data_IF_537582335752
#
_entry.id   IF_537582335752
#
_cell.length_a   1.000
_cell.length_b   1.000
_cell.length_c   1.000
_cell.angle_alpha   90.00
_cell.angle_beta   90.00
_cell.angle_gamma   90.00
#
_symmetry.space_group_name_H-M   'P 1'
#
loop_
_entity.id
_entity.type
_entity.pdbx_description
1 polymer ?
#
# COMPACT_ATOMS: atom_id res chain seq x y z
N UNK A 1 2.02 -37.24 -19.24
CA UNK A 1 2.47 -36.42 -20.41
C UNK A 1 1.85 -34.98 -19.56
N UNK A 2 3.06 -34.52 -18.75
CA UNK A 2 2.75 -33.52 -18.05
C UNK A 2 3.21 -32.21 -19.06
N UNK A 3 1.84 -31.27 -19.22
CA UNK A 3 2.29 -30.32 -20.02
C UNK A 3 2.04 -29.26 -18.71
N UNK A 4 3.18 -29.23 -18.60
CA UNK A 4 3.46 -28.01 -17.93
C UNK A 4 4.03 -26.75 -18.73
N UNK A 5 2.68 -26.40 -19.19
CA UNK A 5 2.17 -24.92 -19.48
C UNK A 5 2.68 -23.79 -18.65
N UNK A 6 3.41 -23.75 -17.67
CA UNK A 6 4.12 -22.32 -17.09
C UNK A 6 3.31 -21.20 -17.73
N UNK A 7 2.15 -20.56 -17.39
CA UNK A 7 2.03 -19.12 -18.00
C UNK A 7 3.14 -17.86 -18.04
N UNK A 8 3.73 -17.61 -19.08
CA UNK A 8 4.44 -16.81 -19.23
C UNK A 8 3.99 -15.62 -19.39
N UNK A 9 3.89 -15.33 -17.95
CA UNK A 9 3.64 -13.17 -17.59
C UNK A 9 3.87 -12.89 -18.45
N UNK A 10 5.05 -12.93 -18.12
CA UNK A 10 6.66 -11.61 -19.41
C UNK A 10 5.80 -11.76 -20.59
N UNK A 11 5.13 -12.62 -21.40
CA UNK A 11 4.36 -12.28 -23.10
C UNK A 11 3.37 -11.64 -22.50
N UNK A 12 3.06 -10.43 -23.03
CA UNK A 12 2.10 -9.33 -22.80
C UNK A 12 0.76 -9.65 -23.04
N UNK A 13 1.17 -10.56 -24.47
CA UNK A 13 -0.35 -11.19 -24.99
C UNK A 13 -0.68 -12.24 -24.58
N UNK A 14 -0.20 -13.09 -23.92
CA UNK A 14 -0.23 -14.14 -23.24
C UNK A 14 -0.83 -13.47 -21.77
N UNK A 15 -0.52 -12.67 -20.83
CA UNK A 15 -1.07 -11.98 -20.26
C UNK A 15 -2.53 -11.66 -20.40
N UNK A 16 -2.75 -10.44 -21.05
CA UNK A 16 -3.62 -10.18 -21.56
C UNK A 16 -4.76 -11.38 -22.11
N UNK A 17 -4.71 -12.09 -22.50
CA UNK A 17 -5.63 -13.52 -23.07
C UNK A 17 -5.66 -14.10 -21.38
N UNK A 18 -4.82 -14.27 -20.77
CA UNK A 18 -5.09 -14.89 -19.29
C UNK A 18 -5.97 -14.04 -18.17
N UNK A 19 -6.01 -12.60 -18.51
CA UNK A 19 -7.04 -11.83 -17.97
C UNK A 19 -7.95 -12.16 -18.75
N UNK A 20 -8.67 -11.51 -20.04
CA UNK A 20 -10.13 -12.00 -20.49
C UNK A 20 -10.59 -12.90 -20.43
N UNK A 21 -9.78 -14.04 -20.14
CA UNK A 21 -10.20 -15.66 -20.10
C UNK A 21 -10.28 -16.01 -18.54
N UNK A 22 -10.42 -15.13 -17.84
CA UNK A 22 -10.29 -15.34 -16.25
C UNK A 22 -9.61 -16.11 -15.52
N UNK A 23 -8.37 -16.70 -15.80
CA UNK A 23 -7.96 -17.75 -15.67
C UNK A 23 -6.22 -17.31 -14.94
N UNK A 24 -6.40 -15.63 -15.02
CA UNK A 24 -4.93 -15.28 -13.77
C UNK A 24 -5.47 -15.21 -12.55
N UNK A 25 -4.67 -16.24 -11.84
CA UNK A 25 -4.93 -16.23 -10.44
C UNK A 25 -3.76 -15.30 -9.40
N UNK A 26 -4.88 -14.53 -8.46
CA UNK A 26 -4.23 -13.49 -7.88
C UNK A 26 -4.35 -14.25 -6.29
N UNK A 27 -3.00 -13.80 -5.56
CA UNK A 27 -2.83 -14.03 -3.95
C UNK A 27 -2.68 -12.42 -3.43
N UNK A 28 -3.37 -12.72 -2.69
CA UNK A 28 -3.85 -11.13 -1.66
C UNK A 28 -3.00 -11.44 0.10
N UNK A 29 -1.57 -10.96 0.17
CA UNK A 29 -1.21 -11.57 1.73
C UNK A 29 -1.47 -10.08 2.55
N UNK A 30 -2.34 -10.61 3.38
CA UNK A 30 -2.83 -9.39 4.58
C UNK A 30 -4.17 -8.61 3.88
N UNK A 31 -5.13 -9.84 4.51
CA UNK A 31 -6.90 -9.18 3.97
C UNK A 31 -7.11 -8.51 5.00
N UNK A 32 -6.57 -7.28 5.74
CA UNK A 32 -6.97 -6.29 6.68
C UNK A 32 -7.89 -5.29 5.53
N UNK A 33 -7.37 -3.95 6.39
CA UNK A 33 -8.44 -3.13 6.00
C UNK A 33 -8.30 -2.63 4.25
N UNK A 34 -7.22 -2.61 3.86
CA UNK A 34 -6.76 -2.58 2.45
C UNK A 34 -6.56 -3.81 1.66
N UNK A 35 -6.12 -4.88 1.87
CA UNK A 35 -5.68 -6.01 0.97
C UNK A 35 -7.38 -6.66 1.36
N UNK A 36 -7.85 -6.58 2.01
CA UNK A 36 -9.65 -7.01 2.08
C UNK A 36 -10.17 -6.88 0.82
N UNK A 37 -10.51 -5.32 0.50
CA UNK A 37 -11.13 -4.71 -0.75
C UNK A 37 -10.48 -4.56 -1.54
N UNK A 38 -8.94 -4.76 -2.06
CA UNK A 38 -8.07 -5.12 -3.02
C UNK A 38 -8.77 -6.15 -3.34
N UNK A 39 -8.45 -7.54 -2.66
CA UNK A 39 -8.95 -8.68 -3.20
C UNK A 39 -10.38 -9.46 -3.37
N UNK A 40 -11.13 -8.20 -2.67
CA UNK A 40 -12.75 -8.32 -3.21
C UNK A 40 -12.82 -7.49 -4.66
N UNK A 41 -11.61 -6.44 -4.91
CA UNK A 41 -12.09 -5.71 -6.28
C UNK A 41 -11.32 -6.83 -7.31
N UNK A 42 -10.61 -7.58 -7.21
CA UNK A 42 -10.13 -8.31 -7.70
C UNK A 42 -10.97 -9.52 -8.72
N UNK A 43 -11.30 -9.96 -7.44
CA UNK A 43 -12.53 -11.03 -7.50
C UNK A 43 -13.33 -10.85 -8.31
N UNK A 44 -14.16 -9.26 -7.85
CA UNK A 44 -15.03 -8.86 -8.84
C UNK A 44 -14.90 -8.65 -9.94
N UNK A 45 -13.59 -8.30 -10.66
CA UNK A 45 -13.10 -8.19 -11.99
C UNK A 45 -13.67 -9.23 -12.65
N UNK A 46 -13.67 -10.94 -12.28
CA UNK A 46 -13.72 -12.21 -12.72
C UNK A 46 -12.47 -12.77 -12.52
N UNK A 47 -11.15 -12.67 -11.53
CA UNK A 47 -9.83 -12.90 -11.60
C UNK A 47 -10.17 -13.67 -10.08
N UNK A 48 -9.85 -14.92 -10.70
CA UNK A 48 -9.94 -15.90 -9.25
C UNK A 48 -8.83 -16.13 -7.93
N UNK A 49 -9.50 -15.11 -6.75
CA UNK A 49 -8.67 -14.66 -5.67
C UNK A 49 -8.36 -15.78 -4.64
N UNK A 50 -7.13 -15.86 -3.74
CA UNK A 50 -7.34 -16.12 -2.55
C UNK A 50 -6.80 -15.30 -1.82
N UNK A 51 -7.32 -14.59 -0.13
CA UNK A 51 -6.71 -13.75 0.58
C UNK A 51 -5.97 -14.71 1.55
N UNK A 52 -4.49 -14.42 1.81
CA UNK A 52 -3.87 -15.03 2.88
C UNK A 52 -3.98 -14.12 4.63
N UNK A 53 -4.36 -14.36 5.15
CA UNK A 53 -4.13 -14.27 6.47
C UNK A 53 -3.64 -14.81 7.98
N UNK A 54 -2.54 -14.53 8.87
CA UNK A 54 -2.08 -15.17 9.77
C UNK A 54 -3.30 -14.74 10.97
N UNK A 55 -4.50 -13.86 10.82
CA UNK A 55 -5.29 -14.00 11.79
C UNK A 55 -6.55 -15.25 11.21
N UNK A 56 -6.59 -16.38 12.41
CA UNK A 56 -7.74 -17.24 11.98
C UNK A 56 -8.87 -16.84 12.06
N UNK A 57 -9.13 -15.78 12.82
CA UNK A 57 -10.55 -15.58 13.14
C UNK A 57 -11.03 -14.76 11.90
N UNK A 58 -10.37 -13.72 11.24
CA UNK A 58 -11.04 -13.04 10.10
C UNK A 58 -10.88 -13.99 9.32
N UNK A 59 -9.94 -14.97 8.92
CA UNK A 59 -10.25 -15.96 7.64
C UNK A 59 -11.59 -16.75 7.87
N UNK A 60 -11.74 -16.77 8.83
CA UNK A 60 -12.88 -18.19 9.36
C UNK A 60 -14.26 -16.86 9.06
N UNK A 61 -14.32 -15.89 9.66
CA UNK A 61 -15.09 -15.11 9.01
C UNK A 61 -15.59 -14.65 7.43
N UNK A 62 -14.58 -14.73 6.74
CA UNK A 62 -14.55 -14.56 5.43
C UNK A 62 -15.05 -15.55 5.15
N UNK A 63 -14.86 -16.69 5.16
CA UNK A 63 -15.09 -17.92 4.84
C UNK A 63 -16.53 -18.43 4.88
N UNK A 64 -17.06 -18.03 5.94
CA UNK A 64 -18.55 -18.09 6.83
C UNK A 64 -19.28 -16.87 6.17
N UNK A 65 -18.80 -16.65 5.09
CA UNK A 65 -19.39 -14.59 4.76
C UNK A 65 -19.78 -14.00 5.61
N UNK A 66 -19.22 -13.95 6.55
CA UNK A 66 -19.68 -12.17 7.71
C UNK A 66 -18.68 -11.67 6.94
N UNK A 67 -19.05 -10.56 6.38
CA UNK A 67 -18.08 -9.02 6.10
C UNK A 67 -17.44 -8.59 6.90
N UNK A 68 -15.85 -8.61 7.30
CA UNK A 68 -15.52 -8.20 8.65
C UNK A 68 -15.42 -6.48 8.74
N UNK A 69 -15.66 -5.86 7.79
CA UNK A 69 -14.75 -4.03 7.56
C UNK A 69 -16.42 -3.68 7.56
N UNK A 70 -16.77 -3.64 8.63
CA UNK A 70 -18.71 -2.63 8.50
C UNK A 70 -18.14 -1.07 8.59
N UNK A 71 -17.03 -1.03 8.80
CA UNK A 71 -17.13 0.76 8.70
C UNK A 71 -16.49 1.08 7.28
N UNK A 72 -16.31 0.03 6.55
CA UNK A 72 -15.92 0.58 4.84
C UNK A 72 -17.37 -0.01 3.97
N UNK A 73 -17.81 1.08 3.78
CA UNK A 73 -19.34 1.06 2.97
C UNK A 73 -19.25 0.79 1.72
N UNK A 74 -19.70 -0.22 1.03
CA UNK A 74 -20.20 -0.89 -0.68
C UNK A 74 -19.23 -1.88 -0.87
N UNK A 75 -18.21 -2.25 0.29
CA UNK A 75 -17.83 -3.60 -0.10
C UNK A 75 -18.66 -5.16 0.34
N UNK A 76 -19.24 -4.71 1.11
CA UNK A 76 -20.54 -5.68 1.82
C UNK A 76 -21.29 -6.57 0.51
N UNK A 77 -21.60 -5.77 -0.28
CA UNK A 77 -22.18 -6.69 -1.64
C UNK A 77 -21.36 -7.20 -2.56
N UNK A 78 -20.43 -7.01 -2.56
CA UNK A 78 -19.62 -7.23 -3.79
C UNK A 78 -18.46 -8.60 -2.95
N UNK A 79 -18.48 -8.43 -1.68
CA UNK A 79 -18.16 -9.55 -1.01
C UNK A 79 -19.09 -11.01 -0.72
N UNK A 80 -20.22 -10.16 -0.62
CA UNK A 80 -21.18 -11.74 -0.59
C UNK A 80 -21.63 -11.75 -2.32
N UNK A 81 -21.32 -11.21 -2.74
CA UNK A 81 -21.34 -11.45 -4.19
C UNK A 81 -20.15 -12.90 -5.04
N UNK A 82 -18.97 -12.22 -4.53
CA UNK A 82 -17.68 -13.29 -5.16
C UNK A 82 -17.17 -14.35 -4.26
N UNK A 83 -17.72 -14.14 -2.72
CA UNK A 83 -17.71 -15.56 -2.13
C UNK A 83 -18.94 -16.83 -2.70
N UNK A 84 -20.11 -16.32 -2.51
CA UNK A 84 -21.01 -16.85 -3.17
C UNK A 84 -20.73 -17.93 -4.88
N UNK A 85 -20.33 -16.75 -5.53
CA UNK A 85 -19.52 -17.45 -6.55
C UNK A 85 -18.25 -17.99 -6.62
N UNK A 86 -18.08 -18.16 -5.64
CA UNK A 86 -16.50 -19.23 -5.39
C UNK A 86 -15.41 -18.12 -6.06
N UNK A 87 -15.06 -17.35 -6.11
CA UNK A 87 -14.11 -16.55 -6.88
C UNK A 87 -13.19 -15.90 -6.12
N UNK A 88 -13.80 -16.32 -4.36
CA UNK A 88 -12.86 -15.13 -3.51
C UNK A 88 -13.01 -16.46 -1.98
N UNK A 89 -11.90 -16.94 -1.54
CA UNK A 89 -12.04 -17.35 -0.23
C UNK A 89 -10.33 -16.98 0.36
N UNK A 90 -10.72 -16.67 1.74
CA UNK A 90 -9.06 -16.92 2.38
C UNK A 90 -8.77 -18.13 3.18
N UNK A 91 -7.34 -17.94 3.28
CA UNK A 91 -6.66 -19.15 4.19
C UNK A 91 -5.55 -18.63 5.09
N UNK A 92 -5.18 -18.97 6.06
CA UNK A 92 -3.97 -19.27 6.69
C UNK A 92 -2.64 -19.98 6.58
N UNK A 93 -2.58 -20.29 5.14
CA UNK A 93 -1.91 -21.25 5.17
C UNK A 93 -0.75 -20.60 3.35
N UNK A 94 0.01 -19.97 3.78
CA UNK A 94 0.56 -18.97 2.48
C UNK A 94 0.83 -20.47 1.60
N UNK A 95 1.37 -21.39 2.15
CA UNK A 95 2.18 -22.24 1.20
C UNK A 95 1.49 -23.04 0.68
N UNK A 96 -0.01 -23.01 0.53
CA UNK A 96 -0.72 -23.54 -0.35
C UNK A 96 -1.60 -22.28 -1.51
N UNK A 97 -1.64 -21.11 -0.97
CA UNK A 97 -1.80 -19.69 -1.73
C UNK A 97 -0.53 -19.44 -2.71
N UNK A 98 0.35 -19.44 -2.37
CA UNK A 98 1.71 -18.89 -3.43
C UNK A 98 1.83 -19.53 -4.41
N UNK A 99 2.20 -21.13 -4.13
CA UNK A 99 2.54 -21.68 -5.60
C UNK A 99 1.11 -21.64 -6.75
N UNK A 100 0.13 -22.19 -6.40
CA UNK A 100 -1.10 -21.48 -6.77
C UNK A 100 -1.49 -20.65 -7.00
N UNK A 101 -0.66 -19.75 -7.51
CA UNK A 101 -0.97 -18.04 -7.43
C UNK A 101 -0.06 -17.46 -9.10
N UNK A 102 -0.38 -16.81 -9.94
CA UNK A 102 0.55 -16.14 -11.00
C UNK A 102 1.01 -14.99 -9.97
N UNK A 103 0.18 -13.79 -9.96
CA UNK A 103 0.53 -12.67 -8.82
C UNK A 103 0.20 -12.21 -7.40
N UNK A 104 1.13 -12.21 -6.95
CA UNK A 104 1.40 -12.20 -5.52
C UNK A 104 1.20 -10.57 -5.05
N UNK A 105 0.31 -9.82 -4.84
CA UNK A 105 -0.03 -8.48 -3.63
C UNK A 105 0.41 -8.66 -2.29
N UNK A 106 0.82 -7.80 -2.07
CA UNK A 106 1.57 -7.52 -0.46
C UNK A 106 1.00 -6.30 0.02
N UNK A 107 -0.45 -6.23 1.08
CA UNK A 107 -0.36 -5.71 1.64
C UNK A 107 -0.73 -5.76 3.11
N UNK A 108 0.69 -5.74 3.88
CA UNK A 108 0.99 -6.18 5.33
C UNK A 108 1.03 -4.67 5.68
N UNK A 109 0.97 -4.63 7.16
CA UNK A 109 1.00 -3.71 7.86
C UNK A 109 2.65 -3.20 8.20
N UNK A 110 2.92 -1.94 7.77
CA UNK A 110 4.44 -1.24 8.21
C UNK A 110 4.27 -0.44 9.52
N UNK A 111 4.07 -1.06 10.25
CA UNK A 111 4.28 0.05 12.10
C UNK A 111 5.97 0.66 11.93
N UNK A 112 5.69 1.19 12.97
CA UNK A 112 6.43 1.98 13.91
C UNK A 112 6.35 1.43 14.94
N UNK A 113 8.40 1.11 15.16
CA UNK A 113 8.52 0.98 16.69
C UNK A 113 8.23 2.11 17.65
N UNK A 114 8.73 1.42 18.99
CA UNK A 114 8.58 2.27 20.04
C UNK A 114 9.39 3.39 19.95
N UNK A 115 10.57 3.81 19.08
CA UNK A 115 12.08 4.46 18.94
C UNK A 115 11.37 5.65 17.12
N UNK A 116 10.20 5.12 17.01
CA UNK A 116 9.75 5.45 15.90
C UNK A 116 10.53 4.97 14.41
N UNK A 117 10.98 3.67 14.75
CA UNK A 117 12.00 3.07 13.48
C UNK A 117 11.12 2.37 12.78
N UNK A 118 10.52 2.65 11.63
CA UNK A 118 9.72 1.44 10.62
C UNK A 118 9.69 0.07 10.91
N UNK A 119 8.93 -0.65 11.32
CA UNK A 119 8.85 -2.15 11.55
C UNK A 119 8.43 -2.76 10.03
N UNK A 120 9.67 -3.07 9.12
CA UNK A 120 8.96 -4.16 7.82
C UNK A 120 9.15 -5.78 8.40
N UNK A 121 9.38 -5.88 9.51
CA UNK A 121 9.44 -7.55 10.09
C UNK A 121 8.31 -8.59 9.01
N UNK A 122 6.90 -7.86 8.80
CA UNK A 122 6.14 -8.55 8.42
C UNK A 122 6.42 -9.02 6.80
N UNK A 123 6.78 -7.96 6.16
CA UNK A 123 6.84 -8.06 4.94
C UNK A 123 8.31 -8.73 4.74
N UNK A 124 9.54 -8.97 5.23
CA UNK A 124 10.67 -9.62 5.33
C UNK A 124 10.44 -11.04 6.27
N UNK A 125 9.44 -11.23 6.85
CA UNK A 125 8.96 -12.60 6.51
C UNK A 125 8.28 -13.36 5.77
N UNK A 126 7.80 -12.65 4.97
CA UNK A 126 7.09 -13.22 3.85
C UNK A 126 7.76 -13.08 3.16
N UNK A 127 8.40 -12.28 2.72
CA UNK A 127 9.83 -12.06 1.51
C UNK A 127 10.69 -13.31 1.70
N UNK A 128 11.03 -13.79 3.10
CA UNK A 128 11.77 -15.27 3.37
C UNK A 128 10.77 -16.38 2.63
N UNK A 129 9.51 -16.73 2.87
CA UNK A 129 8.20 -17.34 2.37
C UNK A 129 8.45 -17.33 1.03
N UNK A 130 8.45 -16.26 0.20
CA UNK A 130 8.41 -15.86 -1.19
C UNK A 130 9.17 -16.85 -1.68
N UNK A 131 10.76 -16.55 -1.18
CA UNK A 131 11.72 -16.98 -1.81
C UNK A 131 12.11 -18.61 -1.64
N UNK A 132 10.72 -19.44 -1.01
CA UNK A 132 10.59 -20.83 -0.85
C UNK A 132 9.86 -21.40 -2.05
N UNK A 133 8.43 -20.51 -2.14
CA UNK A 133 7.19 -20.84 -2.11
C UNK A 133 6.78 -20.46 -3.98
N UNK A 134 7.51 -19.19 -4.15
CA UNK A 134 7.30 -18.68 -5.81
C UNK A 134 7.40 -19.54 -6.72
N UNK A 135 6.91 -19.91 -7.60
CA UNK A 135 6.95 -20.73 -8.79
C UNK A 135 7.57 -19.44 -10.07
N UNK A 136 7.70 -20.17 -11.13
CA UNK A 136 9.41 -19.15 -12.03
C UNK A 136 8.09 -18.39 -12.66
N UNK A 137 8.34 -17.32 -13.19
CA UNK A 137 7.68 -16.10 -13.85
C UNK A 137 6.27 -15.81 -12.80
N UNK A 138 5.86 -15.48 -11.64
CA UNK A 138 5.40 -15.02 -10.98
C UNK A 138 5.92 -13.52 -11.06
N UNK A 139 4.48 -12.84 -10.61
CA UNK A 139 4.51 -11.83 -9.90
C UNK A 139 4.34 -11.08 -8.90
N UNK A 140 5.34 -10.17 -8.39
CA UNK A 140 5.14 -10.00 -7.17
C UNK A 140 4.78 -8.26 -7.19
N UNK A 141 3.55 -8.09 -6.30
CA UNK A 141 3.38 -6.29 -6.33
C UNK A 141 3.12 -5.95 -4.91
N UNK A 142 4.23 -5.17 -4.53
CA UNK A 142 4.22 -4.40 -2.80
C UNK A 142 3.11 -3.24 -2.99
N UNK A 143 1.84 -3.66 -2.59
CA UNK A 143 1.01 -2.56 -2.12
C UNK A 143 0.91 -1.18 -0.43
N UNK A 144 1.59 -2.37 0.22
CA UNK A 144 2.21 -1.78 1.69
C UNK A 144 2.72 -0.39 1.32
N UNK A 145 2.39 0.83 2.58
CA UNK A 145 3.90 1.61 2.10
C UNK A 145 4.47 1.50 2.78
N UNK A 146 5.93 1.63 2.05
CA UNK A 146 7.04 1.25 2.62
C UNK A 146 8.16 2.75 1.97
N UNK A 147 9.35 2.65 2.65
CA UNK A 147 10.63 3.91 2.32
C UNK A 147 10.97 3.51 1.45
N UNK A 148 11.06 4.40 0.22
CA UNK A 148 12.34 4.84 -1.53
C UNK A 148 13.75 3.80 -1.03
N UNK A 149 13.64 2.59 -1.72
CA UNK A 149 15.31 1.92 -1.91
C UNK A 149 14.72 0.72 -1.18
N UNK A 150 13.83 0.10 -0.07
CA UNK A 150 13.75 -0.89 0.49
C UNK A 150 13.31 -2.18 -0.25
N UNK A 151 13.07 -2.05 -1.46
CA UNK A 151 12.65 -3.43 -2.67
C UNK A 151 13.69 -3.51 -3.43
N UNK A 152 14.42 -2.24 -3.61
CA UNK A 152 15.84 -3.02 -4.62
C UNK A 152 17.10 -3.17 -3.58
N UNK A 153 17.31 -2.40 -2.56
CA UNK A 153 17.96 -2.73 -1.52
C UNK A 153 18.14 -4.16 -0.69
N UNK A 154 16.87 -4.26 -0.40
CA UNK A 154 16.33 -5.56 0.70
C UNK A 154 15.60 -6.48 0.01
N UNK A 155 14.36 -6.05 0.18
CA UNK A 155 13.37 -7.13 -0.18
C UNK A 155 13.86 -7.96 -1.42
N UNK A 156 14.22 -7.71 -2.48
CA UNK A 156 14.78 -8.28 -3.51
C UNK A 156 15.89 -9.25 -2.89
N UNK A 157 16.55 -9.24 -1.79
CA UNK A 157 17.64 -9.90 -1.39
C UNK A 157 17.43 -11.18 -0.78
N UNK A 158 15.91 -10.18 0.49
CA UNK A 158 15.65 -11.27 0.67
C UNK A 158 14.91 -12.87 -0.30
N UNK A 159 14.02 -12.28 -1.24
CA UNK A 159 13.65 -13.60 -1.76
C UNK A 159 14.42 -14.69 -2.56
N UNK A 160 15.66 -13.76 -3.23
CA UNK A 160 16.81 -14.53 -4.00
C UNK A 160 17.38 -15.47 -2.84
N UNK A 161 17.84 -15.22 -1.72
CA UNK A 161 18.27 -15.93 -0.30
C UNK A 161 17.34 -17.40 -0.31
N UNK A 162 16.12 -17.31 -0.77
CA UNK A 162 15.19 -18.35 -0.62
C UNK A 162 16.15 -20.00 -1.15
N UNK A 163 15.58 -20.92 -1.19
CA UNK A 163 15.41 -22.08 -1.60
C UNK A 163 15.60 -22.52 -3.38
N UNK A 164 14.80 -21.67 -3.69
CA UNK A 164 14.81 -22.19 -5.28
C UNK A 164 15.53 -21.06 -6.07
N UNK A 165 16.61 -20.27 -5.56
CA UNK A 165 17.75 -19.85 -6.40
C UNK A 165 17.05 -18.79 -7.50
N UNK A 166 16.02 -18.49 -7.26
CA UNK A 166 15.09 -17.06 -8.20
C UNK A 166 15.79 -16.21 -8.30
N UNK A 167 15.67 -15.29 -9.80
CA UNK A 167 16.33 -14.18 -9.46
C UNK A 167 15.22 -12.81 -9.74
N UNK A 168 15.24 -12.09 -9.56
CA UNK A 168 14.46 -10.83 -9.89
C UNK A 168 14.51 -10.40 -11.38
N UNK A 169 13.82 -10.48 -11.91
CA UNK A 169 14.08 -9.57 -13.28
C UNK A 169 14.40 -11.04 -14.80
N UNK A 170 14.15 -12.27 -14.01
CA UNK A 170 14.51 -13.41 -14.81
C UNK A 170 13.80 -14.45 -14.39
N UNK A 171 13.57 -14.83 -13.00
CA UNK A 171 12.62 -16.10 -12.99
C UNK A 171 11.29 -15.21 -11.86
N UNK A 172 11.22 -14.47 -11.32
CA UNK A 172 10.48 -13.53 -10.93
C UNK A 172 10.27 -11.96 -11.31
N UNK A 173 8.93 -11.18 -11.42
CA UNK A 173 8.88 -10.13 -11.55
C UNK A 173 8.81 -9.39 -10.04
N UNK A 174 9.22 -8.43 -10.16
CA UNK A 174 8.79 -7.53 -8.49
C UNK A 174 8.26 -5.77 -9.08
N UNK A 175 7.49 -5.12 -8.57
CA UNK A 175 6.99 -4.28 -8.80
C UNK A 175 6.69 -3.13 -7.27
N UNK A 176 6.18 -2.13 -7.64
CA UNK A 176 5.17 -1.49 -6.07
C UNK A 176 3.95 -0.85 -6.49
N UNK A 177 2.74 -0.90 -6.15
CA UNK A 177 1.43 -0.19 -6.28
C UNK A 177 1.12 0.64 -5.23
N UNK A 178 1.70 1.02 -4.59
CA UNK A 178 1.62 1.88 -3.65
C UNK A 178 0.21 2.60 -3.13
N UNK A 179 -0.67 1.87 -2.17
CA UNK A 179 -2.14 2.05 -1.45
C UNK A 179 -2.18 3.81 -1.34
N UNK A 180 -3.23 4.45 -1.88
CA UNK A 180 -3.34 5.93 -1.29
C UNK A 180 -5.06 6.00 -0.73
N UNK A 181 -5.62 5.32 -0.37
CA UNK A 181 -7.22 5.00 0.29
C UNK A 181 -7.38 5.54 1.44
N UNK A 182 -8.29 6.47 1.59
CA UNK A 182 -8.72 6.66 3.29
C UNK A 182 -9.71 5.79 3.50
N UNK A 183 -8.96 5.26 4.64
CA UNK A 183 -10.30 4.73 5.45
C UNK A 183 -11.49 5.10 5.40
N UNK A 184 -12.85 4.40 5.43
CA UNK A 184 -13.90 5.11 5.50
C UNK A 184 -14.20 5.17 4.20
N UNK A 185 -13.31 5.89 2.75
CA UNK A 185 -13.75 5.93 1.37
C UNK A 185 -13.32 4.80 0.34
N UNK A 186 -12.82 3.98 0.69
CA UNK A 186 -11.69 2.88 0.09
C UNK A 186 -12.33 2.34 -1.05
N UNK A 187 -13.67 2.21 -1.20
CA UNK A 187 -14.25 2.25 -2.57
C UNK A 187 -14.28 3.25 -3.55
N UNK A 188 -14.82 4.70 -2.99
CA UNK A 188 -14.59 5.85 -3.66
C UNK A 188 -12.94 6.25 -4.52
N UNK A 189 -12.40 5.62 -3.29
CA UNK A 189 -11.03 5.81 -3.29
C UNK A 189 -10.64 5.34 -4.62
N UNK A 190 -10.83 3.73 -4.96
CA UNK A 190 -10.47 2.91 -5.64
C UNK A 190 -11.08 3.10 -7.18
N UNK A 191 -12.02 3.85 -7.12
CA UNK A 191 -12.17 4.62 -8.07
C UNK A 191 -12.19 5.75 -8.64
N UNK A 192 -11.69 6.52 -8.06
CA UNK A 192 -11.39 8.04 -8.82
C UNK A 192 -9.97 8.56 -8.06
N UNK A 193 -9.15 8.09 -7.43
CA UNK A 193 -7.66 8.46 -7.62
C UNK A 193 -6.59 7.24 -8.16
N UNK A 194 -5.58 8.33 -8.76
CA UNK A 194 -5.04 7.59 -9.76
C UNK A 194 -4.20 6.71 -8.86
N UNK A 195 -3.54 5.54 -9.51
CA UNK A 195 -2.44 4.54 -9.02
C UNK A 195 -0.86 4.86 -9.70
N UNK A 196 -0.12 4.66 -8.66
CA UNK A 196 1.43 4.55 -8.79
C UNK A 196 1.55 3.40 -9.47
N UNK A 197 2.47 3.17 -10.40
CA UNK A 197 3.42 1.95 -10.61
C UNK A 197 4.75 2.28 -10.67
N UNK A 198 5.02 1.33 -9.93
CA UNK A 198 6.86 1.48 -10.29
C UNK A 198 7.15 -0.05 -10.26
N UNK A 199 8.32 -0.38 -11.06
CA UNK A 199 8.97 -1.91 -10.99
C UNK A 199 10.27 -1.81 -11.05
N UNK A 200 11.08 -3.35 -11.30
CA UNK A 200 12.36 -2.84 -11.25
C UNK A 200 12.90 -2.97 -12.70
N UNK A 201 12.04 -3.16 -14.17
CA UNK A 201 11.91 -3.19 -15.31
C UNK A 201 10.81 -2.85 -16.11
N UNK A 202 10.48 -2.02 -17.41
CA UNK A 202 9.99 -1.70 -18.12
C UNK A 202 8.79 -2.44 -18.23
N UNK A 203 9.38 -4.02 -18.30
CA UNK A 203 8.50 -5.10 -18.62
C UNK A 203 7.19 -5.51 -17.81
N UNK A 204 7.96 -5.41 -16.29
CA UNK A 204 7.39 -5.66 -15.23
C UNK A 204 6.79 -4.31 -14.94
N UNK A 205 6.43 -3.65 -15.22
CA UNK A 205 5.59 -2.30 -14.99
C UNK A 205 4.29 -2.24 -16.01
N UNK A 206 4.83 -2.89 -17.28
CA UNK A 206 3.82 -3.01 -18.45
C UNK A 206 2.75 -3.97 -17.73
N UNK A 207 3.18 -5.09 -17.18
CA UNK A 207 2.62 -6.34 -17.07
C UNK A 207 1.48 -5.44 -15.47
N UNK A 208 2.13 -5.11 -14.43
CA UNK A 208 1.69 -4.33 -13.60
C UNK A 208 0.52 -3.66 -14.11
N UNK A 209 0.53 -2.50 -15.17
CA UNK A 209 -0.29 -1.37 -15.53
C UNK A 209 -1.46 -2.66 -16.15
N UNK A 210 -1.06 -3.72 -16.92
CA UNK A 210 -2.13 -4.09 -17.64
C UNK A 210 -2.96 -4.68 -16.52
N UNK A 211 -2.56 -5.14 -15.47
CA UNK A 211 -3.57 -6.28 -14.97
C UNK A 211 -4.38 -5.40 -13.71
N UNK A 212 -4.01 -4.28 -13.34
CA UNK A 212 -4.47 -2.90 -12.83
C UNK A 212 -5.79 -2.36 -13.45
N UNK A 213 -5.42 -1.86 -14.81
CA UNK A 213 -6.18 -1.41 -15.82
C UNK A 213 -7.46 -2.56 -15.90
N UNK A 214 -7.35 -3.66 -16.12
CA UNK A 214 -8.47 -4.27 -16.07
C UNK A 214 -9.70 -4.41 -14.66
N UNK A 215 -8.66 -4.21 -13.37
CA UNK A 215 -9.51 -3.95 -12.16
C UNK A 215 -9.96 -2.69 -11.63
N UNK A 216 -8.99 -1.66 -11.79
CA UNK A 216 -9.48 -0.12 -11.37
C UNK A 216 -9.43 0.58 -12.24
N UNK A 217 -11.09 0.90 -12.49
CA UNK A 217 -11.49 2.77 -13.33
C UNK A 217 -10.48 3.80 -13.52
N UNK A 218 -9.31 3.78 -13.29
CA UNK A 218 -8.70 5.18 -12.40
C UNK A 218 -7.43 5.43 -13.52
N UNK A 219 -6.84 6.45 -13.40
CA UNK A 219 -5.49 6.49 -14.32
C UNK A 219 -4.37 5.72 -13.56
N UNK A 220 -3.25 5.44 -14.10
CA UNK A 220 -2.11 4.24 -13.61
C UNK A 220 -1.04 5.37 -14.32
N UNK A 221 -0.55 5.71 -13.37
CA UNK A 221 0.57 6.87 -13.18
C UNK A 221 1.78 6.17 -13.71
N UNK A 222 3.06 5.44 -14.16
CA UNK A 222 4.06 4.86 -14.35
C UNK A 222 5.46 5.25 -14.32
N UNK A 223 5.71 5.16 -13.24
CA UNK A 223 7.23 5.64 -12.22
C UNK A 223 8.19 4.70 -13.30
N UNK A 224 9.45 5.62 -12.88
CA UNK A 224 10.85 5.35 -13.56
C UNK A 224 11.34 3.27 -12.68
N UNK A 225 10.61 3.35 -11.52
CA UNK A 225 11.14 2.39 -10.56
C UNK A 225 10.27 2.28 -9.43
N UNK A 226 10.52 1.24 -8.64
CA UNK A 226 9.99 1.34 -7.33
C UNK A 226 10.20 1.84 -6.33
N UNK A 227 11.59 3.23 -6.16
CA UNK A 227 12.28 3.84 -5.31
C UNK A 227 11.01 5.21 -5.72
N UNK A 228 10.89 5.41 -6.77
CA UNK A 228 10.34 6.63 -7.43
C UNK A 228 8.59 6.57 -6.78
N UNK A 229 8.32 4.99 -6.98
CA UNK A 229 6.55 5.26 -6.38
C UNK A 229 6.55 5.34 -5.16
N UNK A 230 7.58 4.65 -4.26
CA UNK A 230 7.45 5.17 -3.10
C UNK A 230 7.76 6.47 -2.62
N UNK A 231 8.57 7.13 -2.96
CA UNK A 231 8.59 8.33 -2.65
C UNK A 231 7.51 9.73 -2.62
N UNK A 232 6.54 9.19 -4.28
CA UNK A 232 5.83 9.86 -4.21
C UNK A 232 4.41 9.82 -3.16
N UNK A 233 4.14 8.52 -3.20
CA UNK A 233 3.34 8.27 -1.95
C UNK A 233 3.75 8.97 -0.83
N UNK A 234 5.28 8.82 -0.21
CA UNK A 234 5.49 9.28 1.29
C UNK A 234 5.40 10.53 1.23
N UNK A 235 5.82 11.35 -0.08
CA UNK A 235 6.17 13.21 0.00
C UNK A 235 4.51 13.63 0.02
N UNK A 236 3.36 12.66 -0.70
CA UNK A 236 2.11 13.42 -0.53
C UNK A 236 1.41 13.70 1.00
N UNK A 237 1.72 12.02 1.79
CA UNK A 237 1.40 12.25 3.44
C UNK A 237 2.45 13.20 4.29
N UNK A 238 3.67 13.50 3.89
CA UNK A 238 4.74 14.14 4.47
C UNK A 238 4.46 15.71 4.12
N UNK A 239 4.02 15.74 2.85
CA UNK A 239 3.40 17.16 2.87
C UNK A 239 2.23 17.72 3.60
N UNK A 240 1.15 16.90 3.81
CA UNK A 240 -0.14 16.94 4.63
C UNK A 240 0.17 17.48 5.96
N UNK A 241 1.02 16.50 6.86
CA UNK A 241 1.71 16.04 7.98
C UNK A 241 2.85 17.59 8.18
N UNK A 242 3.12 18.11 7.18
CA UNK A 242 3.86 19.63 7.31
C UNK A 242 3.13 20.78 7.34
N UNK A 243 2.09 20.55 6.45
CA UNK A 243 1.32 22.00 6.40
C UNK A 243 0.18 21.67 7.61
N UNK A 244 -0.37 20.93 8.24
CA UNK A 244 -0.98 20.91 9.83
C UNK A 244 -0.04 21.51 10.78
N UNK A 245 1.51 20.47 10.66
CA UNK A 245 2.57 21.41 11.87
C UNK A 245 2.27 22.60 11.56
N UNK A 246 2.21 23.54 10.37
CA UNK A 246 2.42 25.26 10.52
C UNK A 246 1.22 25.86 10.79
N UNK A 247 -0.02 24.82 10.57
CA UNK A 247 -1.12 25.96 10.79
C UNK A 247 -1.52 25.48 12.14
N UNK A 248 -0.96 24.49 12.94
CA UNK A 248 -1.09 24.08 14.49
C UNK A 248 0.26 25.40 14.81
N UNK A 249 1.36 25.87 14.29
CA UNK A 249 2.13 26.76 14.71
C UNK A 249 1.53 28.12 14.72
N UNK A 250 0.36 28.40 13.16
CA UNK A 250 -0.17 29.43 13.81
C UNK A 250 -1.00 29.84 14.49
N UNK A 251 -1.72 28.82 14.74
CA UNK A 251 -3.07 28.74 16.09
C UNK A 251 -2.34 29.37 17.40
N UNK A 252 -0.89 28.44 18.18
CA UNK A 252 -0.45 29.36 18.92
C UNK A 252 0.00 30.46 18.93
N UNK A 253 0.18 30.93 17.89
CA UNK A 253 0.34 32.51 17.79
C UNK A 253 -0.86 33.56 17.71
N UNK A 254 -1.43 33.14 17.25
CA UNK A 254 -2.74 33.67 16.90
C UNK A 254 -3.81 33.70 18.47
N UNK A 255 -3.58 32.13 18.69
CA UNK A 255 -4.15 32.80 20.38
C UNK A 255 -3.45 33.63 21.36
N UNK A 256 -2.39 34.06 21.14
CA UNK A 256 -1.54 35.07 21.80
C UNK A 256 -1.89 36.28 21.59
N UNK A 257 -2.07 36.59 20.54
CA UNK A 257 -2.68 37.93 19.78
C UNK A 257 -3.84 38.48 19.26
N UNK A 258 -5.01 36.92 20.19
CA UNK A 258 -6.29 37.56 20.12
C UNK A 258 -6.92 37.49 18.60
N UNK A 259 -6.33 36.72 17.89
CA UNK A 259 -6.80 36.09 16.48
C UNK A 259 -7.43 35.45 16.34
N UNK A 260 -8.52 35.34 15.36
CA UNK A 260 -9.46 34.11 15.33
C UNK A 260 -8.52 33.23 14.06
N UNK A 261 -8.14 31.95 14.15
CA UNK A 261 -7.63 31.79 13.07
C UNK A 261 -7.79 30.78 11.98
N UNK A 262 -9.06 30.28 12.37
CA UNK A 262 -10.33 29.42 11.40
C UNK A 262 -10.64 30.96 10.81
N UNK A 263 -10.92 32.22 11.15
CA UNK A 263 -11.23 33.44 10.20
C UNK A 263 -9.71 33.51 9.56
N UNK A 264 -8.68 33.36 9.71
CA UNK A 264 -7.25 33.85 9.05
C UNK A 264 -7.50 32.53 7.46
N UNK A 265 -7.81 31.09 7.97
CA UNK A 265 -7.74 30.55 6.98
C UNK A 265 -8.67 30.20 6.09
N UNK A 266 -9.71 30.70 6.69
CA UNK A 266 -10.99 31.29 5.78
C UNK A 266 -10.85 32.07 4.54
N UNK A 267 -10.29 32.86 4.88
CA UNK A 267 -9.94 33.86 4.20
C UNK A 267 -8.39 33.50 3.26
N UNK A 268 -7.71 32.92 3.46
CA UNK A 268 -6.70 32.70 3.13
C UNK A 268 -6.71 31.62 2.04
N UNK A 269 -7.88 30.86 2.13
CA UNK A 269 -8.11 29.81 1.30
C UNK A 269 -8.61 30.23 -0.09
N UNK A 270 -8.73 31.32 -0.42
CA UNK A 270 -9.39 32.14 -1.17
C UNK A 270 -7.99 32.22 -2.53
N UNK A 271 -7.01 32.32 -1.69
CA UNK A 271 -5.61 33.04 -2.35
C UNK A 271 -5.17 31.11 -2.95
N UNK A 272 -5.17 31.12 -4.88
CA UNK A 272 -4.61 30.23 -5.51
C UNK A 272 -3.78 29.11 -5.40
N UNK A 273 -2.61 29.38 -4.34
CA UNK A 273 -1.53 29.16 -4.18
C UNK A 273 -1.58 28.63 -2.48
N UNK A 274 -2.84 28.98 -1.68
CA UNK A 274 -2.98 28.23 -0.30
C UNK A 274 -3.94 27.00 0.06
N UNK A 275 -3.37 26.10 -0.37
CA UNK A 275 -3.72 24.83 0.41
C UNK A 275 -4.43 24.59 1.91
N UNK A 276 -5.10 24.88 1.90
CA UNK A 276 -5.91 25.46 3.58
C UNK A 276 -5.97 23.78 4.35
N UNK A 277 -5.41 23.59 5.47
CA UNK A 277 -5.20 22.68 6.35
C UNK A 277 -5.80 23.46 7.42
N UNK A 278 -6.60 22.89 8.76
CA UNK A 278 -6.78 23.36 9.91
C UNK A 278 -6.26 23.02 11.12
N UNK A 279 -5.82 23.52 12.13
CA UNK A 279 -5.34 23.66 13.38
C UNK A 279 -6.35 22.51 14.07
N UNK A 280 -5.27 21.39 14.76
CA UNK A 280 -6.02 20.29 15.67
C UNK A 280 -4.68 19.76 16.96
N UNK A 281 -5.50 18.48 17.56
CA UNK A 281 -4.85 18.56 18.84
C UNK A 281 -3.50 17.85 18.60
N UNK A 282 -2.99 17.98 17.78
CA UNK A 282 -1.86 17.20 16.71
C UNK A 282 -2.34 15.73 15.63
N UNK A 283 -1.40 14.92 15.11
CA UNK A 283 -1.49 14.49 13.79
C UNK A 283 -1.02 13.39 14.83
N UNK A 284 -2.01 12.37 14.67
CA UNK A 284 -1.82 10.55 15.04
C UNK A 284 -2.54 10.03 13.72
N UNK A 285 -2.59 8.52 14.20
CA UNK A 285 -3.25 7.58 13.08
C UNK A 285 -1.95 6.85 12.21
N UNK A 286 -1.88 5.73 11.81
CA UNK A 286 -1.45 4.93 11.41
C UNK A 286 -0.20 5.43 9.60
N UNK A 287 -0.74 6.46 9.16
CA UNK A 287 -0.56 6.88 7.77
C UNK A 287 0.71 8.15 8.09
N UNK A 288 -0.02 9.36 9.03
CA UNK A 288 0.72 10.64 8.68
C UNK A 288 1.94 10.37 9.72
N UNK A 289 2.13 9.82 10.27
CA UNK A 289 3.46 9.84 11.24
C UNK A 289 4.13 8.66 10.88
N UNK A 290 3.47 8.15 10.47
CA UNK A 290 4.72 6.79 10.14
C UNK A 290 5.28 7.22 8.77
N UNK A 291 4.53 7.75 7.92
CA UNK A 291 4.95 7.83 6.33
C UNK A 291 6.29 9.20 6.64
N UNK A 292 6.18 10.32 7.65
CA UNK A 292 6.84 10.44 7.66
C UNK A 292 8.11 10.27 8.55
N UNK A 293 7.61 9.72 9.39
CA UNK A 293 9.17 8.63 10.50
C UNK A 293 9.78 7.79 8.83
N UNK A 294 9.02 7.31 7.96
CA UNK A 294 9.57 6.55 6.68
C UNK A 294 10.61 6.92 6.02
N UNK A 295 10.16 8.07 5.73
CA UNK A 295 10.93 9.55 4.90
C UNK A 295 11.72 10.09 5.61
N UNK A 296 12.34 9.53 7.26
CA UNK A 296 13.11 10.40 7.39
C UNK A 296 14.46 9.21 7.97
N UNK A 297 13.59 8.07 7.98
CA UNK A 297 15.07 6.68 7.69
C UNK A 297 15.33 6.42 6.89
N UNK A 298 14.73 7.35 5.77
CA UNK A 298 15.68 7.03 4.35
C UNK A 298 16.41 7.89 4.45
N UNK A 299 16.92 8.98 5.35
CA UNK A 299 17.68 9.87 4.96
C UNK A 299 18.96 9.60 5.92
N UNK A 300 18.58 8.92 6.87
CA UNK A 300 19.92 8.33 7.87
C UNK A 300 20.60 8.09 7.12
N UNK A 301 21.04 7.08 6.28
CA UNK A 301 22.07 6.98 5.69
C UNK A 301 23.16 8.01 5.30
N UNK A 302 22.46 9.53 5.38
CA UNK A 302 23.18 10.51 4.84
C UNK A 302 24.08 11.22 5.40
N UNK A 303 22.77 12.24 5.20
CA UNK A 303 22.65 13.14 6.72
C UNK A 303 21.64 13.58 7.82
N UNK A 304 21.41 13.29 8.84
CA UNK A 304 20.27 13.54 9.40
C UNK A 304 19.75 14.93 9.63
N UNK A 305 20.39 15.83 8.68
CA UNK A 305 19.34 17.70 8.61
C UNK A 305 18.74 17.37 7.30
N UNK A 306 19.60 16.49 6.54
CA UNK A 306 18.03 16.66 5.25
C UNK A 306 17.67 16.80 5.08
N UNK A 307 16.49 16.20 6.40
CA UNK A 307 14.82 16.61 6.41
C UNK A 307 14.80 17.02 7.80
N UNK A 308 15.23 18.16 8.01
CA UNK A 308 15.05 18.96 9.32
C UNK A 308 14.04 19.45 9.61
N UNK A 309 12.91 19.55 8.66
CA UNK A 309 12.16 20.81 8.13
C UNK A 309 10.80 19.42 8.91
N UNK A 310 11.21 18.41 8.21
CA UNK A 310 9.83 17.07 8.53
C UNK A 310 10.27 16.66 10.05
N UNK A 311 11.27 17.11 10.41
CA UNK A 311 11.78 16.32 11.97
C UNK A 311 11.20 17.52 13.18
N UNK A 312 11.33 18.72 12.28
CA UNK A 312 10.66 19.49 13.25
C UNK A 312 9.13 19.39 13.06
N UNK A 313 8.57 19.48 12.14
CA UNK A 313 7.03 19.74 11.93
C UNK A 313 6.41 18.12 12.53
N UNK A 314 7.17 17.09 12.78
CA UNK A 314 6.58 16.04 13.65
C UNK A 314 6.96 16.65 15.45
N UNK A 315 7.71 16.67 15.65
CA UNK A 315 7.79 17.43 16.95
C UNK A 315 6.94 18.64 17.45
N UNK A 316 6.05 18.88 16.46
CA UNK A 316 5.47 20.72 16.54
C UNK A 316 3.73 19.72 16.91
N UNK A 317 3.28 18.57 15.51
CA UNK A 317 2.17 18.05 15.88
C UNK A 317 2.50 16.90 16.96
N UNK A 318 3.37 15.97 17.65
CA UNK A 318 3.72 15.76 18.61
C UNK A 318 3.52 16.53 20.07
N UNK A 319 3.77 17.81 20.01
CA UNK A 319 3.31 18.53 21.42
C UNK A 319 2.51 19.58 21.29
N UNK A 320 1.15 19.22 20.70
CA UNK A 320 -0.11 19.84 20.38
C UNK A 320 -1.04 19.02 21.27
N UNK A 321 -0.84 17.58 21.87
CA UNK A 321 -2.05 17.52 22.78
C UNK A 321 -1.55 18.21 24.30
N UNK A 322 -0.27 18.00 24.47
CA UNK A 322 0.05 18.75 25.47
C UNK A 322 -0.24 20.63 25.67
N UNK A 323 -0.89 21.28 24.60
CA UNK A 323 -0.60 22.70 24.18
C UNK A 323 -2.46 22.42 24.54
N UNK A 324 -3.07 21.29 24.49
CA UNK A 324 -4.71 21.34 24.78
C UNK A 324 -5.32 20.88 25.94
N UNK A 325 -4.44 20.48 26.52
CA UNK A 325 -4.30 20.39 28.08
C UNK A 325 -4.28 21.40 28.90
N UNK A 326 -3.07 22.11 28.78
CA UNK A 326 -2.88 23.36 29.49
C UNK A 326 -4.06 24.60 29.26
#
# INVERSE_FOLDING_TARGET
MDNNNSKDLTDLEQLKRSITEKTLKICVIGVGRIGLPTALSFANSGLPTIGVDINADLVSRINSCDYPLKDEPGYDAIFHKVTHEKKFYATTKIEEAVPNSDVILLSLPTPMDKNNVPDYSALKSVGKKLGELLEPNSLVVIESTIEPGFVENEFIKIIESGTKKLTAGKNFSIGVCPETANPGEIMKDFTNLPRLVGAIDEKTAKMIMEIYKHVFPVELIKMINCKTANAVKLTTNVFRDLNIAFVNQLALLFEKLGIDTFQVLDAAKRKYNFQVHYPGPGVGGPCLPVNSYQLLNSANQFDDNILSLVKLGRNINESMPDHVIE
#
